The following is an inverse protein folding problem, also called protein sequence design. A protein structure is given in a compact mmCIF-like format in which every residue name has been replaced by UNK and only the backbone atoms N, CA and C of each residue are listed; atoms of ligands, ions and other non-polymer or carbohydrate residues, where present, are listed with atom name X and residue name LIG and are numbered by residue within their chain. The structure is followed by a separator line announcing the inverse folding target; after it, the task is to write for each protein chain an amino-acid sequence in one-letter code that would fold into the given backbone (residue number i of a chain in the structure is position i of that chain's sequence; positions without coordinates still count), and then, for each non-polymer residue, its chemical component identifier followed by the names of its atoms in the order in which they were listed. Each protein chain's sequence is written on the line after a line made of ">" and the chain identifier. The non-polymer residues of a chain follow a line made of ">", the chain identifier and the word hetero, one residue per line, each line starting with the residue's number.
data_IF_720226565654
#
_entry.id   IF_720226565654
#
_cell.length_a   1.000
_cell.length_b   1.000
_cell.length_c   1.000
_cell.angle_alpha   90.00
_cell.angle_beta   90.00
_cell.angle_gamma   90.00
#
_symmetry.space_group_name_H-M   'P 1'
#
loop_
_entity.id
_entity.type
_entity.pdbx_description
1 polymer ?
#
# COMPACT_ATOMS: atom_id res chain seq x y z
N UNK A 1 29.53 -97.91 6.29
CA UNK A 1 30.18 -97.62 7.38
C UNK A 1 29.99 -95.82 6.97
N UNK A 2 29.57 -94.76 7.02
CA UNK A 2 29.37 -93.69 6.69
C UNK A 2 30.34 -92.46 7.83
N UNK A 3 30.87 -91.40 7.89
CA UNK A 3 30.70 -90.26 7.75
C UNK A 3 31.46 -89.70 6.59
N UNK A 4 30.84 -88.21 6.54
CA UNK A 4 29.93 -87.08 6.57
C UNK A 4 30.20 -86.15 6.01
N UNK A 5 28.43 -85.79 5.84
CA UNK A 5 28.61 -84.82 4.90
C UNK A 5 28.96 -83.23 5.36
N UNK A 6 30.00 -82.09 4.42
CA UNK A 6 29.77 -80.58 4.85
C UNK A 6 28.72 -80.26 3.53
N UNK A 7 28.09 -79.32 4.53
CA UNK A 7 26.75 -78.53 3.17
C UNK A 7 27.68 -76.92 2.87
N UNK A 8 27.75 -77.40 1.61
CA UNK A 8 27.70 -75.94 0.69
C UNK A 8 27.00 -75.10 1.22
N UNK A 9 27.83 -73.90 2.24
CA UNK A 9 27.03 -72.58 2.53
C UNK A 9 27.47 -71.25 1.72
N UNK A 10 25.76 -71.01 0.94
CA UNK A 10 26.49 -70.08 0.41
C UNK A 10 26.47 -68.87 1.26
N UNK A 11 27.80 -68.06 0.91
CA UNK A 11 28.00 -66.57 1.39
C UNK A 11 27.00 -65.47 1.63
N UNK A 12 26.84 -64.57 2.60
CA UNK A 12 25.73 -63.33 2.17
C UNK A 12 26.44 -62.47 1.36
N UNK A 13 24.85 -61.94 0.52
CA UNK A 13 25.32 -61.15 -0.09
C UNK A 13 25.57 -59.71 0.03
N UNK A 14 26.24 -59.20 -0.18
CA UNK A 14 26.56 -57.60 0.62
C UNK A 14 25.50 -56.45 -0.67
N UNK A 15 24.62 -56.19 0.86
CA UNK A 15 23.59 -55.52 0.38
C UNK A 15 24.61 -53.90 0.57
N UNK A 16 24.89 -52.85 -0.80
CA UNK A 16 25.44 -51.63 -0.34
C UNK A 16 24.09 -50.91 0.55
N UNK A 17 25.23 -50.18 1.26
CA UNK A 17 24.63 -49.12 2.41
C UNK A 17 24.12 -48.47 1.49
N UNK A 18 23.09 -47.21 1.94
CA UNK A 18 22.36 -45.89 1.51
C UNK A 18 23.19 -44.77 1.24
N UNK A 19 24.01 -44.29 0.46
CA UNK A 19 24.61 -43.50 0.25
C UNK A 19 25.01 -42.12 1.01
N UNK A 20 25.79 -41.67 1.47
CA UNK A 20 25.37 -40.16 2.30
C UNK A 20 26.02 -39.75 0.77
N UNK A 21 25.11 -38.66 0.51
CA UNK A 21 25.57 -37.32 -0.77
C UNK A 21 26.42 -36.51 0.51
N UNK A 22 27.67 -36.14 -0.20
CA UNK A 22 28.87 -35.69 0.25
C UNK A 22 28.73 -34.55 -1.36
N UNK A 23 28.53 -33.10 -1.12
CA UNK A 23 28.43 -32.31 -1.61
C UNK A 23 30.17 -31.46 -1.58
N UNK A 24 31.03 -31.67 -2.01
CA UNK A 24 32.24 -31.35 -2.57
C UNK A 24 31.89 -29.51 -2.93
N UNK A 25 31.77 -29.05 -2.65
CA UNK A 25 32.10 -27.34 -3.12
C UNK A 25 33.41 -27.17 -3.78
N UNK A 26 33.47 -27.14 -5.00
CA UNK A 26 35.11 -26.70 -5.33
C UNK A 26 34.97 -25.28 -5.41
N UNK A 27 35.31 -24.36 -5.26
CA UNK A 27 35.40 -23.03 -4.96
C UNK A 27 36.70 -22.86 -6.18
N UNK A 28 36.23 -23.15 -7.53
CA UNK A 28 38.05 -22.45 -8.80
C UNK A 28 37.04 -20.82 -8.73
N UNK A 29 37.71 -20.15 -7.73
CA UNK A 29 38.45 -18.64 -8.24
C UNK A 29 39.33 -18.78 -9.02
N UNK A 30 39.47 -18.73 -10.84
CA UNK A 30 40.34 -17.76 -11.58
C UNK A 30 40.93 -16.76 -11.13
N UNK A 31 41.71 -16.55 -10.37
CA UNK A 31 42.55 -15.47 -10.59
C UNK A 31 42.39 -14.44 -12.17
N UNK A 32 41.82 -13.56 -12.24
CA UNK A 32 41.83 -12.57 -13.46
C UNK A 32 43.23 -12.20 -13.66
N UNK A 33 44.07 -12.37 -14.69
CA UNK A 33 44.82 -12.11 -15.26
C UNK A 33 44.98 -10.49 -14.64
N UNK A 34 45.94 -9.37 -14.08
CA UNK A 34 46.22 -7.84 -13.78
C UNK A 34 45.17 -7.00 -13.28
N UNK A 35 44.95 -8.05 -12.06
CA UNK A 35 44.15 -6.89 -10.65
C UNK A 35 44.98 -6.45 -9.60
N UNK A 36 45.90 -5.36 -9.88
CA UNK A 36 47.03 -5.06 -8.91
C UNK A 36 45.83 -4.59 -7.57
N UNK A 37 45.96 -6.04 -6.86
CA UNK A 37 45.53 -5.35 -5.11
C UNK A 37 45.63 -4.44 -4.51
N UNK A 38 44.67 -3.86 -4.47
CA UNK A 38 45.16 -2.28 -3.10
C UNK A 38 44.32 -3.36 -1.62
N UNK A 39 45.29 -3.29 -0.91
CA UNK A 39 44.81 -3.96 0.32
C UNK A 39 44.14 -2.67 1.41
N UNK A 40 42.61 -2.80 1.17
CA UNK A 40 41.94 -2.10 2.18
C UNK A 40 42.04 -2.09 3.60
N UNK A 41 43.16 -2.04 4.33
CA UNK A 41 43.44 -2.07 5.44
C UNK A 41 42.82 -1.57 6.76
N UNK A 42 42.69 -2.54 8.17
CA UNK A 42 42.07 -2.04 9.29
C UNK A 42 42.24 -0.50 9.92
N UNK A 43 41.74 0.33 9.12
CA UNK A 43 42.29 1.90 9.34
C UNK A 43 40.96 2.76 9.22
N UNK A 44 39.65 2.64 9.01
CA UNK A 44 38.60 3.57 9.21
C UNK A 44 37.69 2.93 10.25
N UNK A 45 38.01 2.87 11.19
CA UNK A 45 37.45 2.80 12.65
C UNK A 45 37.84 3.71 13.24
N UNK A 46 36.98 4.83 13.32
CA UNK A 46 37.87 6.26 14.80
C UNK A 46 38.27 7.49 13.89
N UNK A 47 37.55 7.72 13.46
CA UNK A 47 37.78 9.73 13.19
C UNK A 47 36.01 10.57 12.86
N UNK A 48 35.20 10.52 13.16
CA UNK A 48 34.70 11.88 13.57
C UNK A 48 33.77 11.88 14.65
N UNK A 49 34.23 12.40 15.28
CA UNK A 49 33.27 11.94 16.81
C UNK A 49 32.99 13.63 16.62
N UNK A 50 31.90 14.49 16.85
CA UNK A 50 31.57 15.83 17.70
C UNK A 50 31.25 16.84 16.56
N UNK A 51 29.75 16.77 16.93
CA UNK A 51 29.45 18.60 17.31
C UNK A 51 27.90 18.36 17.09
N UNK A 52 27.28 18.50 18.41
CA UNK A 52 25.83 18.50 18.53
C UNK A 52 25.82 20.50 18.49
N UNK A 53 25.41 21.24 17.41
CA UNK A 53 24.55 22.62 17.74
C UNK A 53 23.50 22.78 16.92
N UNK A 54 22.03 22.51 17.31
CA UNK A 54 20.77 23.18 17.41
C UNK A 54 21.33 24.63 16.44
N UNK A 55 20.35 24.57 14.95
CA UNK A 55 20.45 25.67 14.50
C UNK A 55 18.53 25.46 14.42
N UNK A 56 18.10 26.33 15.16
CA UNK A 56 17.08 27.27 15.47
C UNK A 56 16.42 27.73 14.56
N UNK A 57 15.17 27.02 14.19
CA UNK A 57 14.08 27.98 13.32
C UNK A 57 14.46 29.58 13.40
N UNK A 58 14.69 30.13 12.22
CA UNK A 58 14.87 31.91 12.93
C UNK A 58 15.00 32.66 11.10
N UNK A 59 13.83 32.56 10.63
CA UNK A 59 13.13 33.21 9.28
C UNK A 59 11.88 33.63 9.00
N UNK A 60 10.94 34.19 10.17
CA UNK A 60 9.80 34.74 10.01
C UNK A 60 9.87 35.50 11.34
N UNK A 61 9.65 36.88 10.96
CA UNK A 61 9.71 38.39 11.45
C UNK A 61 10.44 39.74 11.11
N UNK A 62 10.60 39.82 9.91
CA UNK A 62 11.28 41.01 9.95
C UNK A 62 10.47 41.93 8.74
N UNK A 63 8.69 42.01 9.34
CA UNK A 63 7.65 42.89 8.39
C UNK A 63 6.54 43.13 9.76
N UNK A 64 6.93 44.23 10.51
CA UNK A 64 5.93 45.20 10.74
C UNK A 64 6.40 46.17 12.48
N UNK A 65 6.71 47.03 12.09
CA UNK A 65 6.93 48.01 13.11
C UNK A 65 5.73 48.77 13.99
N UNK A 66 5.71 48.84 15.12
CA UNK A 66 4.84 49.56 16.06
C UNK A 66 3.38 49.77 15.94
N UNK A 67 2.54 49.52 17.04
CA UNK A 67 1.31 49.88 18.24
C UNK A 67 1.16 48.56 18.94
N UNK A 68 1.84 48.84 20.37
CA UNK A 68 1.36 50.00 21.37
C UNK A 68 0.44 49.63 22.51
N UNK A 69 1.09 49.61 23.43
CA UNK A 69 0.69 49.51 25.22
C UNK A 69 -0.38 48.46 24.95
N UNK A 70 -0.44 47.97 26.32
CA UNK A 70 -0.58 47.75 27.69
C UNK A 70 -1.65 47.61 28.60
N UNK A 71 -1.52 46.96 29.45
CA UNK A 71 -2.22 46.80 31.08
C UNK A 71 -3.44 45.21 31.49
N UNK A 72 -2.92 45.05 32.05
CA UNK A 72 -4.05 43.70 32.98
C UNK A 72 -5.28 44.20 33.73
N UNK A 73 -6.42 43.58 33.22
CA UNK A 73 -7.67 43.67 34.52
C UNK A 73 -8.54 42.72 34.50
N UNK A 74 -8.36 41.89 35.39
CA UNK A 74 -9.39 41.30 36.32
C UNK A 74 -11.25 41.41 35.92
N UNK A 75 -11.54 39.95 36.34
CA UNK A 75 -12.89 39.89 36.56
C UNK A 75 -13.88 39.11 35.71
N UNK A 76 -14.24 38.22 35.74
CA UNK A 76 -15.43 37.06 34.88
C UNK A 76 -16.42 37.54 36.37
N UNK A 77 -18.08 37.11 35.56
CA UNK A 77 -18.65 37.19 36.33
C UNK A 77 -20.23 36.59 35.44
N UNK A 78 -20.64 35.25 36.00
CA UNK A 78 -21.81 34.79 35.63
C UNK A 78 -22.95 34.86 36.68
N UNK A 79 -24.10 34.92 37.16
CA UNK A 79 -25.04 34.01 36.23
C UNK A 79 -26.70 34.39 35.87
N UNK A 80 -27.25 33.55 35.16
CA UNK A 80 -28.84 33.20 35.21
C UNK A 80 -29.67 34.31 35.03
N UNK A 81 -30.78 33.87 34.40
CA UNK A 81 -32.05 33.99 34.42
C UNK A 81 -33.22 33.77 33.13
N UNK A 82 -34.02 32.71 33.49
CA UNK A 82 -34.87 32.29 32.54
C UNK A 82 -36.79 32.54 32.55
N UNK A 83 -37.81 32.98 32.01
CA UNK A 83 -38.36 31.84 30.81
C UNK A 83 -39.51 32.72 30.13
N UNK A 84 -39.94 31.67 29.62
CA UNK A 84 -41.69 32.21 28.20
C UNK A 84 -42.90 32.80 29.18
N UNK A 85 -44.37 32.81 28.59
CA UNK A 85 -44.71 31.75 27.60
C UNK A 85 -45.70 32.37 26.61
N UNK A 86 -46.47 32.04 25.55
CA UNK A 86 -47.42 31.02 25.21
C UNK A 86 -48.25 30.91 24.09
N UNK A 87 -48.81 29.53 23.87
CA UNK A 87 -49.76 29.23 22.55
C UNK A 87 -50.56 29.67 22.52
N UNK A 88 -51.46 29.75 21.45
CA UNK A 88 -52.80 29.31 20.79
C UNK A 88 -53.26 29.40 19.45
N UNK A 89 -53.89 28.20 19.10
CA UNK A 89 -54.28 27.14 17.64
C UNK A 89 -55.97 28.52 16.90
N UNK A 90 -56.11 28.14 15.94
CA UNK A 90 -57.13 28.27 15.29
C UNK A 90 -56.85 28.15 13.61
N UNK A 91 -57.57 27.32 13.31
CA UNK A 91 -57.43 27.13 11.39
C UNK A 91 -59.34 27.68 11.89
N UNK A 92 -59.89 27.84 10.66
CA UNK A 92 -60.49 27.02 9.50
C UNK A 92 -60.47 27.47 7.95
N UNK A 93 -60.64 25.79 7.22
CA UNK A 93 -61.65 25.07 6.30
C UNK A 93 -61.97 26.35 4.83
N UNK A 94 -61.77 25.46 3.90
CA UNK A 94 -62.22 25.15 2.70
C UNK A 94 -62.71 26.03 1.73
N UNK A 95 -62.40 25.06 0.16
CA UNK A 95 -63.17 25.46 -0.97
C UNK A 95 -61.85 25.91 -1.89
N UNK A 96 -61.83 26.05 -3.19
CA UNK A 96 -62.37 24.99 -4.20
C UNK A 96 -61.94 24.51 -5.27
N UNK A 97 -61.88 23.28 -6.27
CA UNK A 97 -61.29 23.14 -7.46
C UNK A 97 -62.09 23.86 -8.64
N UNK A 98 -61.42 24.28 -9.68
CA UNK A 98 -61.61 23.21 -11.17
C UNK A 98 -60.17 23.70 -11.85
N UNK A 99 -61.03 21.80 -12.37
CA UNK A 99 -59.32 21.79 -13.58
C UNK A 99 -59.97 22.63 -14.86
N UNK A 100 -58.49 22.44 -16.16
CA UNK A 100 -57.98 22.69 -16.99
C UNK A 100 -57.03 22.71 -17.93
N UNK A 101 -56.53 21.71 -17.84
CA UNK A 101 -56.26 21.25 -19.14
C UNK A 101 -56.37 21.08 -20.82
N UNK A 102 -55.29 20.59 -21.31
CA UNK A 102 -54.61 20.72 -22.60
C UNK A 102 -53.11 20.82 -23.18
N UNK A 103 -52.85 19.86 -23.84
CA UNK A 103 -51.29 19.67 -24.41
C UNK A 103 -51.36 20.46 -25.69
N UNK A 104 -49.94 20.57 -25.95
CA UNK A 104 -49.55 20.90 -27.34
C UNK A 104 -48.13 20.69 -27.37
N UNK A 105 -48.19 19.53 -28.10
CA UNK A 105 -46.65 18.65 -28.36
C UNK A 105 -46.62 19.54 -29.56
N UNK A 106 -45.26 19.63 -30.08
CA UNK A 106 -44.40 20.08 -31.20
C UNK A 106 -43.34 19.39 -31.41
N UNK A 107 -43.28 19.18 -32.84
CA UNK A 107 -42.09 18.35 -33.15
C UNK A 107 -40.21 18.40 -33.13
N UNK A 108 -39.51 17.69 -32.84
CA UNK A 108 -38.17 17.81 -33.84
C UNK A 108 -37.42 18.94 -33.81
N UNK A 109 -36.27 18.37 -32.52
CA UNK A 109 -34.87 19.10 -32.49
C UNK A 109 -34.06 17.61 -32.77
N UNK A 110 -33.42 17.86 -33.91
CA UNK A 110 -32.24 16.50 -34.13
C UNK A 110 -31.17 16.69 -33.58
N UNK A 111 -31.27 16.10 -32.46
CA UNK A 111 -30.11 15.96 -31.95
C UNK A 111 -28.54 15.25 -32.47
N UNK A 112 -28.17 16.33 -32.62
CA UNK A 112 -26.54 16.15 -32.73
C UNK A 112 -26.12 15.60 -31.83
N UNK A 113 -24.59 14.32 -31.97
CA UNK A 113 -24.46 13.56 -30.34
C UNK A 113 -23.10 14.55 -30.06
N UNK A 114 -23.93 15.76 -28.94
CA UNK A 114 -23.07 16.44 -28.15
C UNK A 114 -22.06 15.06 -26.99
N UNK A 115 -20.89 14.92 -28.23
CA UNK A 115 -20.36 13.74 -27.19
C UNK A 115 -19.65 14.29 -25.49
N UNK A 116 -20.26 14.68 -24.69
CA UNK A 116 -20.17 15.35 -23.26
C UNK A 116 -18.58 14.08 -23.54
N UNK A 117 -17.55 15.38 -23.28
CA UNK A 117 -16.34 14.35 -22.59
C UNK A 117 -16.47 13.68 -21.22
N UNK A 118 -16.02 12.78 -21.09
CA UNK A 118 -16.31 11.78 -19.97
C UNK A 118 -15.74 12.74 -18.81
N UNK A 119 -16.66 13.21 -17.77
CA UNK A 119 -16.57 13.97 -16.88
C UNK A 119 -15.36 13.48 -16.24
N UNK A 120 -14.04 14.57 -16.61
CA UNK A 120 -13.06 14.17 -16.07
C UNK A 120 -12.86 14.48 -14.77
N UNK A 121 -12.18 12.79 -14.13
CA UNK A 121 -12.41 12.93 -12.67
C UNK A 121 -11.94 14.34 -11.83
N UNK A 122 -12.38 15.33 -10.87
CA UNK A 122 -12.01 16.19 -10.64
C UNK A 122 -10.20 16.01 -10.26
N UNK A 123 -9.34 17.33 -10.26
CA UNK A 123 -8.20 16.82 -9.96
C UNK A 123 -7.93 16.03 -8.49
N UNK A 124 -7.11 15.29 -9.03
CA UNK A 124 -7.07 14.80 -7.96
C UNK A 124 -7.62 12.99 -7.51
N UNK A 125 -8.73 12.60 -8.55
CA UNK A 125 -9.44 11.59 -8.62
C UNK A 125 -8.97 10.35 -9.40
N UNK A 126 -9.28 9.22 -9.22
CA UNK A 126 -7.87 7.90 -9.14
C UNK A 126 -8.74 7.72 -10.68
N UNK A 127 -8.03 7.84 -11.41
CA UNK A 127 -8.45 7.69 -12.73
C UNK A 127 -8.81 6.04 -13.22
N UNK A 128 -9.75 5.94 -14.07
CA UNK A 128 -10.95 4.29 -13.98
C UNK A 128 -9.94 2.99 -14.43
N UNK A 129 -8.92 3.34 -15.23
CA UNK A 129 -7.92 2.36 -15.66
C UNK A 129 -7.46 2.02 -13.95
N UNK A 130 -7.42 2.17 -13.22
CA UNK A 130 -6.83 1.90 -11.73
C UNK A 130 -7.61 0.97 -10.83
N UNK A 131 -9.32 1.66 -11.46
CA UNK A 131 -10.19 0.72 -10.56
C UNK A 131 -10.65 -0.47 -11.12
N UNK A 132 -10.90 -1.48 -9.49
CA UNK A 132 -10.76 -2.86 -10.25
C UNK A 132 -10.49 -3.76 -8.90
N UNK A 133 -10.19 -4.71 -9.13
CA UNK A 133 -9.05 -5.79 -8.89
C UNK A 133 -8.31 -6.48 -9.57
N UNK A 134 -7.16 -6.78 -9.28
CA UNK A 134 -5.89 -6.83 -9.41
C UNK A 134 -5.69 -8.04 -9.24
N UNK A 135 -4.71 -8.93 -9.61
CA UNK A 135 -4.33 -10.21 -8.59
C UNK A 135 -2.96 -10.94 -10.22
N UNK A 136 -1.87 -10.94 -9.17
CA UNK A 136 -0.63 -11.67 -10.27
C UNK A 136 0.59 -12.57 -8.85
N UNK A 137 1.63 -12.54 -9.59
CA UNK A 137 2.23 -13.31 -8.79
C UNK A 137 3.46 -12.05 -8.11
N UNK A 138 3.98 -12.01 -7.21
CA UNK A 138 4.92 -11.52 -6.46
C UNK A 138 6.17 -11.80 -6.07
N UNK A 139 7.26 -11.11 -6.32
CA UNK A 139 8.45 -11.44 -5.70
C UNK A 139 9.10 -10.20 -4.94
N UNK A 140 9.74 -10.82 -4.07
CA UNK A 140 10.77 -10.08 -3.35
C UNK A 140 12.28 -10.34 -3.33
N UNK A 141 13.35 -9.39 -2.66
CA UNK A 141 14.51 -9.58 -2.78
C UNK A 141 14.99 -9.63 -3.97
N UNK A 142 14.36 -8.37 -4.82
CA UNK A 142 15.28 -8.32 -6.46
C UNK A 142 14.57 -9.16 -7.10
N UNK A 143 13.24 -9.95 -6.89
CA UNK A 143 12.90 -11.15 -8.04
C UNK A 143 13.23 -12.50 -7.06
N UNK A 144 14.06 -12.52 -6.30
CA UNK A 144 14.93 -14.35 -5.90
C UNK A 144 13.75 -14.37 -5.41
N UNK A 145 13.33 -13.99 -4.20
CA UNK A 145 11.93 -14.64 -3.47
C UNK A 145 10.71 -14.75 -3.86
N UNK A 146 9.93 -15.98 -4.33
CA UNK A 146 8.76 -15.88 -4.64
C UNK A 146 7.76 -15.47 -3.31
N UNK A 147 6.76 -14.49 -3.44
CA UNK A 147 5.91 -14.02 -2.40
C UNK A 147 4.84 -14.24 -2.78
N UNK A 148 3.84 -15.48 -3.46
CA UNK A 148 2.94 -15.93 -3.70
C UNK A 148 2.29 -14.79 -4.59
N UNK A 149 0.99 -14.76 -4.19
CA UNK A 149 -0.09 -14.32 -4.96
C UNK A 149 -0.51 -12.97 -3.98
N UNK A 150 -0.27 -11.94 -4.97
CA UNK A 150 -0.73 -10.52 -4.54
C UNK A 150 -2.01 -10.39 -5.29
N UNK A 151 -3.19 -9.75 -4.42
CA UNK A 151 -4.45 -9.58 -4.72
C UNK A 151 -5.14 -7.88 -4.27
N UNK A 152 -5.05 -6.83 -5.44
CA UNK A 152 -5.23 -5.52 -4.84
C UNK A 152 -6.58 -5.19 -5.51
N UNK A 153 -7.64 -5.00 -4.38
CA UNK A 153 -8.78 -3.89 -5.06
C UNK A 153 -8.83 -2.72 -4.89
N UNK A 154 -8.58 -1.71 -6.10
CA UNK A 154 -8.27 -0.46 -5.81
C UNK A 154 -9.60 -0.11 -6.09
N UNK A 155 -10.49 1.00 -5.27
CA UNK A 155 -11.35 1.86 -5.03
C UNK A 155 -11.55 3.25 -5.18
N UNK A 156 -12.70 4.29 -5.44
CA UNK A 156 -12.61 5.24 -5.98
C UNK A 156 -12.03 5.76 -4.78
N UNK A 157 -11.36 7.01 -4.30
CA UNK A 157 -11.64 7.66 -2.52
C UNK A 157 -10.52 8.77 -2.72
N UNK A 158 -10.70 10.05 -1.99
CA UNK A 158 -9.94 10.66 -1.87
C UNK A 158 -8.22 10.24 -1.54
N UNK A 159 -7.50 11.44 -1.14
CA UNK A 159 -6.19 11.21 -1.02
C UNK A 159 -6.35 11.53 0.64
N UNK A 160 -6.01 10.55 1.33
CA UNK A 160 -5.87 10.15 2.98
C UNK A 160 -7.20 9.21 3.10
N UNK A 161 -7.83 8.48 1.95
CA UNK A 161 -8.88 7.72 2.05
C UNK A 161 -8.39 6.41 2.17
N UNK A 162 -8.90 5.12 2.65
CA UNK A 162 -8.78 3.82 1.74
C UNK A 162 -8.90 3.78 0.33
N UNK A 163 -7.74 3.90 -0.11
CA UNK A 163 -7.56 3.44 -1.56
C UNK A 163 -7.81 1.71 -1.85
N UNK A 164 -7.91 0.66 -0.65
CA UNK A 164 -8.35 -0.66 -1.17
C UNK A 164 -7.24 -1.79 -0.14
N UNK A 165 -7.18 -2.96 -0.38
CA UNK A 165 -6.55 -3.78 0.71
C UNK A 165 -5.72 -4.74 -0.56
N UNK A 166 -4.37 -4.39 -0.18
CA UNK A 166 -3.77 -5.81 -0.44
C UNK A 166 -3.78 -7.01 0.24
N UNK A 167 -4.11 -8.44 -0.01
CA UNK A 167 -3.94 -9.29 0.13
C UNK A 167 -3.02 -10.43 -0.44
N UNK A 168 -2.25 -10.88 0.40
CA UNK A 168 -0.83 -11.57 0.01
C UNK A 168 -1.58 -13.14 0.18
N UNK A 169 -0.65 -14.14 -0.60
CA UNK A 169 -0.97 -15.39 0.18
C UNK A 169 0.37 -16.10 -0.35
N UNK A 170 0.93 -16.30 0.51
CA UNK A 170 2.49 -16.78 0.69
C UNK A 170 2.69 -18.65 -0.19
N UNK A 171 3.10 -19.09 -0.59
CA UNK A 171 3.62 -20.54 -0.93
C UNK A 171 3.36 -21.64 0.17
N UNK A 172 2.78 -21.11 1.22
CA UNK A 172 2.17 -22.59 2.17
C UNK A 172 1.20 -22.10 2.57
N UNK A 173 0.20 -21.26 2.07
CA UNK A 173 -0.90 -20.49 2.17
C UNK A 173 -1.44 -19.15 3.48
N UNK A 174 -0.38 -19.00 4.29
CA UNK A 174 -0.32 -17.85 5.03
C UNK A 174 -0.52 -16.65 4.18
N UNK A 175 -1.09 -15.41 5.03
CA UNK A 175 -1.95 -14.49 4.56
C UNK A 175 -1.34 -12.99 5.64
N UNK A 176 -1.22 -12.08 4.68
CA UNK A 176 -1.15 -11.08 4.91
C UNK A 176 -2.05 -9.81 4.46
N UNK A 177 -2.74 -9.13 5.20
CA UNK A 177 -3.75 -8.15 4.82
C UNK A 177 -2.64 -6.84 4.78
N UNK A 178 -3.03 -6.12 4.22
CA UNK A 178 -2.48 -4.62 4.17
C UNK A 178 -3.53 -3.30 3.66
N UNK A 179 -3.71 -2.34 4.85
CA UNK A 179 -4.28 -1.04 3.84
C UNK A 179 -4.14 -0.37 3.35
N UNK A 180 -4.11 -0.38 2.17
CA UNK A 180 -3.84 1.44 1.59
C UNK A 180 -4.58 2.59 1.80
N UNK A 181 -3.66 3.49 2.15
CA UNK A 181 -4.78 4.71 2.15
C UNK A 181 -3.68 5.49 0.78
N UNK A 182 -4.41 6.39 0.41
CA UNK A 182 -4.35 7.14 -0.89
C UNK A 182 -2.81 8.58 -0.44
N UNK A 183 -2.08 8.40 -0.73
CA UNK A 183 -1.32 9.70 -0.73
C UNK A 183 -1.36 10.37 -1.79
N UNK A 184 -1.09 10.18 -2.45
CA UNK A 184 -0.97 11.26 -4.00
C UNK A 184 -1.78 10.09 -5.50
N UNK A 185 -2.54 10.93 -6.34
CA UNK A 185 -2.71 10.56 -7.60
C UNK A 185 -1.55 11.40 -8.66
N UNK A 186 -0.99 10.82 -9.10
CA UNK A 186 -0.47 11.65 -10.31
C UNK A 186 -1.03 11.31 -11.52
N UNK A 187 -0.04 11.71 -12.78
CA UNK A 187 -1.09 11.01 -14.21
C UNK A 187 -0.22 9.97 -14.40
N UNK A 188 0.39 9.02 -14.18
CA UNK A 188 0.79 7.78 -14.47
C UNK A 188 0.89 6.85 -13.40
N UNK A 189 0.89 7.17 -12.25
CA UNK A 189 0.95 6.15 -10.79
C UNK A 189 -0.05 6.98 -9.75
N UNK A 190 -0.18 5.47 -8.74
CA UNK A 190 -0.93 6.17 -7.38
C UNK A 190 0.20 5.90 -6.52
N UNK A 191 0.63 6.90 -4.87
CA UNK A 191 1.26 6.35 -4.39
C UNK A 191 0.32 6.32 -2.99
N UNK A 192 0.65 5.19 -2.78
CA UNK A 192 -0.29 5.17 -1.04
C UNK A 192 0.78 4.45 0.05
N UNK A 193 0.23 4.84 0.95
CA UNK A 193 0.70 4.49 2.63
C UNK A 193 0.10 3.10 2.69
N UNK A 194 1.36 1.70 2.63
CA UNK A 194 0.29 0.56 3.13
C UNK A 194 0.91 0.33 4.48
N UNK A 195 -0.15 -0.28 5.25
CA UNK A 195 0.18 -0.76 6.55
C UNK A 195 -0.59 -2.02 6.93
N UNK A 196 0.09 -3.31 7.84
CA UNK A 196 -0.15 -4.79 8.06
C UNK A 196 -1.57 -4.61 8.71
N UNK A 197 -2.58 -4.82 7.86
CA UNK A 197 -3.98 -4.86 9.24
C UNK A 197 -4.04 -5.25 10.36
N UNK A 198 -4.82 -4.88 11.20
CA UNK A 198 -4.94 -5.56 12.67
C UNK A 198 -5.26 -6.97 13.02
N UNK A 199 -4.42 -7.85 13.17
CA UNK A 199 -4.71 -9.27 13.39
C UNK A 199 -4.29 -9.89 12.45
N UNK A 200 -3.50 -9.01 11.64
CA UNK A 200 -2.14 -10.34 10.82
C UNK A 200 -1.92 -10.94 11.99
N UNK A 201 -1.13 -11.94 11.51
CA UNK A 201 -0.18 -12.84 12.20
C UNK A 201 1.21 -12.12 11.92
N UNK A 202 2.35 -12.52 12.83
CA UNK A 202 3.70 -11.40 13.48
C UNK A 202 4.62 -11.77 12.46
N UNK A 203 4.44 -12.58 11.13
CA UNK A 203 5.02 -12.69 10.13
C UNK A 203 4.63 -11.71 9.11
N UNK A 204 3.52 -10.84 8.99
CA UNK A 204 3.15 -9.14 8.25
C UNK A 204 3.83 -8.26 8.68
N UNK A 205 4.32 -7.37 8.33
CA UNK A 205 4.75 -5.83 8.17
C UNK A 205 3.77 -5.11 8.96
N UNK A 206 3.74 -4.62 10.48
CA UNK A 206 2.43 -3.64 10.63
C UNK A 206 3.25 -1.97 10.29
N UNK A 207 4.11 -2.01 10.03
CA UNK A 207 5.25 -0.40 9.74
C UNK A 207 4.45 0.12 8.37
N UNK A 208 4.26 1.41 8.56
CA UNK A 208 3.75 2.31 7.44
C UNK A 208 4.98 2.31 6.46
N UNK A 209 4.87 1.94 5.24
CA UNK A 209 5.66 2.06 4.35
C UNK A 209 5.38 2.69 2.99
N UNK A 210 5.32 2.71 1.52
CA UNK A 210 5.07 3.29 0.96
C UNK A 210 4.82 2.77 -0.21
N UNK A 211 3.75 2.20 -1.11
CA UNK A 211 3.83 1.75 -2.06
C UNK A 211 3.31 2.78 -3.31
N UNK A 212 3.72 1.98 -4.32
CA UNK A 212 3.38 2.62 -5.91
C UNK A 212 2.29 1.24 -6.31
N UNK A 213 1.16 1.87 -7.58
CA UNK A 213 0.39 1.38 -8.52
C UNK A 213 0.89 2.00 -9.73
N UNK A 214 1.37 1.50 -10.57
CA UNK A 214 1.35 1.87 -11.88
C UNK A 214 1.40 1.13 -13.00
N UNK A 215 0.03 1.36 -14.04
CA UNK A 215 -0.09 0.57 -15.20
C UNK A 215 0.70 0.16 -16.24
N UNK A 216 0.56 -0.94 -16.64
CA UNK A 216 1.52 -1.48 -17.57
C UNK A 216 0.63 -2.71 -18.86
N UNK A 217 0.38 -1.66 -19.85
CA UNK A 217 -0.40 -1.85 -20.75
C UNK A 217 -1.55 -2.21 -20.17
N UNK A 218 -2.60 -3.36 -20.37
CA UNK A 218 -3.53 -3.98 -19.62
C UNK A 218 -3.58 -4.22 -17.96
N UNK A 219 -2.24 -4.20 -17.73
CA UNK A 219 -1.95 -4.94 -16.09
C UNK A 219 -1.47 -3.68 -15.17
N UNK A 220 -1.55 -3.78 -13.92
CA UNK A 220 -1.05 -2.73 -12.86
C UNK A 220 -0.13 -3.68 -12.51
N UNK A 221 0.85 -2.89 -12.41
CA UNK A 221 2.14 -3.13 -11.43
C UNK A 221 2.62 -2.05 -10.10
N UNK A 222 2.35 -3.31 -9.19
CA UNK A 222 2.41 -2.96 -7.58
C UNK A 222 4.16 -2.87 -6.86
N UNK A 223 4.73 -1.78 -6.66
CA UNK A 223 5.95 -2.15 -6.23
C UNK A 223 5.73 -1.31 -4.20
N UNK A 224 6.60 -2.01 -3.38
CA UNK A 224 6.57 -1.77 -2.28
C UNK A 224 7.80 -0.84 -1.86
N UNK A 225 8.42 -0.01 -1.07
CA UNK A 225 9.87 -0.11 -0.42
C UNK A 225 9.77 -0.36 0.68
N UNK A 226 9.03 -1.36 1.54
CA UNK A 226 9.58 -2.31 2.81
C UNK A 226 10.25 -3.18 2.79
N UNK A 227 11.70 -2.67 3.17
CA UNK A 227 12.84 -3.60 3.26
C UNK A 227 12.45 -5.09 3.86
N UNK A 228 11.83 -4.34 4.94
CA UNK A 228 11.36 -5.88 5.79
C UNK A 228 10.68 -7.00 5.20
N UNK A 229 10.09 -6.41 4.19
CA UNK A 229 9.27 -7.87 3.23
C UNK A 229 10.12 -7.76 2.23
N UNK A 230 11.44 -7.32 1.84
CA UNK A 230 12.17 -7.57 0.94
C UNK A 230 11.74 -6.98 -0.49
N UNK A 231 11.28 -5.47 -0.38
CA UNK A 231 10.94 -4.89 -1.16
C UNK A 231 10.23 -5.60 -2.51
N UNK A 232 8.80 -5.93 -2.12
CA UNK A 232 7.98 -6.62 -3.09
C UNK A 232 7.74 -6.20 -4.23
N UNK A 233 7.57 -7.04 -5.28
CA UNK A 233 6.85 -6.41 -6.71
C UNK A 233 6.08 -7.48 -7.09
N UNK A 234 5.05 -7.07 -8.03
CA UNK A 234 4.19 -7.93 -8.86
C UNK A 234 3.04 -7.07 -10.03
N UNK A 235 3.81 -7.56 -10.95
CA UNK A 235 2.40 -7.91 -12.35
C UNK A 235 1.77 -7.81 -12.24
N UNK A 236 0.25 -7.34 -11.91
CA UNK A 236 -0.96 -7.75 -12.14
C UNK A 236 -2.09 -7.69 -13.42
N UNK A 237 -2.57 -8.98 -13.34
CA UNK A 237 -4.13 -8.53 -14.09
C UNK A 237 -4.93 -8.23 -13.62
N UNK A 238 -6.00 -7.38 -14.57
CA UNK A 238 -7.47 -7.47 -13.68
C UNK A 238 -8.40 -8.70 -13.56
N UNK A 239 -8.95 -9.00 -12.85
CA UNK A 239 -9.79 -10.19 -12.48
C UNK A 239 -11.15 -9.99 -13.01
N UNK A 240 -11.73 -10.37 -13.54
CA UNK A 240 -13.01 -10.43 -13.94
C UNK A 240 -14.24 -10.13 -13.17
#
# INVERSE_FOLDING_TARGET
>A
MVPGGAAFVPGPRDVPPPGRVSVSVAAGSAPVENGRGRRVSCTVVLAVAGALAVVSVGLGALIRPWAGGGADDEAGGAPAWSPAPGATTGSPATGDLPAGGATSDGPGASGSPSGRPPTGAGPGAIPDRYLGTWEGRATGLGGTLPMGTFRVTVRQTAVGGELGRLRQTDQIGAVCTDILTLKKVTGTRLLATSVGAAGNHAGCDPAPHQVELTPAGDDLTYTSDSAAEGNPTSRMSRVP
#
